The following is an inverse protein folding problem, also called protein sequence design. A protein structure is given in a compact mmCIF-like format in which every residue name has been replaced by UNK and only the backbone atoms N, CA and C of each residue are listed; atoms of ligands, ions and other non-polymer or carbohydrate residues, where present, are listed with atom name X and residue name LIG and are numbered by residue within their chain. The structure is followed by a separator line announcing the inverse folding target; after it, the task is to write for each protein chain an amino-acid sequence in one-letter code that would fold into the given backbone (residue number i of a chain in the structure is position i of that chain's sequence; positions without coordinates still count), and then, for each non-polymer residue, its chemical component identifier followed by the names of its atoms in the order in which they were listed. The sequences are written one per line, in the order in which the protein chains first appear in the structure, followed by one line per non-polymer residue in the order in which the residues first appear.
data_IF_850486092059
#
_entry.id   IF_850486092059
#
_cell.length_a   1.000
_cell.length_b   1.000
_cell.length_c   1.000
_cell.angle_alpha   90.00
_cell.angle_beta   90.00
_cell.angle_gamma   90.00
#
_symmetry.space_group_name_H-M   'P 1'
#
loop_
_entity.id
_entity.type
_entity.pdbx_description
1 polymer ?
#
# COMPACT_ATOMS: atom_id res chain seq x y z
N UNK A 1 8.01 25.26 22.27
CA UNK A 1 8.75 24.13 21.69
C UNK A 1 10.31 24.19 22.33
N UNK A 2 10.63 22.64 23.43
CA UNK A 2 12.10 22.34 23.42
C UNK A 2 12.47 22.12 22.20
N UNK A 3 13.57 22.75 21.49
CA UNK A 3 14.91 22.55 20.54
C UNK A 3 16.51 22.89 21.01
N UNK A 4 16.99 21.97 20.58
CA UNK A 4 19.02 22.43 20.57
C UNK A 4 18.83 23.04 19.02
N UNK A 5 18.04 23.79 18.58
CA UNK A 5 18.25 24.70 16.80
C UNK A 5 18.68 26.02 17.70
N UNK A 6 19.68 26.73 17.15
CA UNK A 6 20.01 28.34 17.47
C UNK A 6 18.58 29.04 16.93
N UNK A 7 18.57 30.06 17.82
CA UNK A 7 17.01 31.21 17.64
C UNK A 7 17.41 32.42 16.93
N UNK A 8 18.99 32.16 16.38
CA UNK A 8 18.91 33.09 15.15
C UNK A 8 19.14 32.99 13.61
N UNK A 9 19.43 31.73 13.54
CA UNK A 9 18.99 30.62 12.80
C UNK A 9 17.64 30.02 12.35
N UNK A 10 16.68 29.92 13.14
CA UNK A 10 15.42 29.16 13.47
C UNK A 10 14.49 30.12 14.19
N UNK A 11 13.24 30.52 13.75
CA UNK A 11 12.15 31.28 14.26
C UNK A 11 11.18 30.28 14.77
N UNK A 12 10.52 30.82 15.51
CA UNK A 12 9.61 29.91 16.17
C UNK A 12 8.41 29.43 15.07
N UNK A 13 8.40 29.95 13.76
CA UNK A 13 6.76 29.61 12.91
C UNK A 13 7.78 28.09 12.34
N UNK A 14 8.63 27.99 12.00
CA UNK A 14 9.60 26.99 11.47
C UNK A 14 9.81 26.18 12.18
N UNK A 15 10.09 25.63 13.45
CA UNK A 15 10.11 25.33 14.30
C UNK A 15 8.86 24.55 14.39
N UNK A 16 7.60 25.45 14.74
CA UNK A 16 6.40 24.75 14.96
C UNK A 16 5.78 24.15 13.62
N UNK A 17 6.44 24.13 12.25
CA UNK A 17 6.52 23.47 11.23
C UNK A 17 7.09 22.02 11.65
N UNK A 18 8.26 22.05 11.74
CA UNK A 18 8.85 20.88 12.10
C UNK A 18 8.56 20.11 13.08
N UNK A 19 7.50 20.27 14.63
CA UNK A 19 7.15 19.98 15.26
C UNK A 19 5.45 19.46 14.44
N UNK A 20 5.00 19.76 13.29
CA UNK A 20 4.16 19.29 13.22
C UNK A 20 4.64 18.18 12.02
N UNK A 21 5.34 17.93 11.39
CA UNK A 21 5.98 16.93 11.00
C UNK A 21 6.38 15.78 11.86
N UNK A 22 6.56 15.62 12.84
CA UNK A 22 5.80 14.63 14.69
C UNK A 22 5.16 13.74 14.14
N UNK A 23 3.53 15.33 13.83
CA UNK A 23 2.41 14.45 13.81
C UNK A 23 2.54 13.40 12.19
N UNK A 24 2.58 13.79 11.20
CA UNK A 24 2.86 13.23 10.33
C UNK A 24 3.56 11.93 10.25
N UNK A 25 4.47 11.76 11.34
CA UNK A 25 5.23 10.03 11.84
C UNK A 25 3.91 9.74 12.49
N UNK A 26 3.46 10.30 13.27
CA UNK A 26 2.04 9.46 14.11
C UNK A 26 0.90 9.32 13.03
N UNK A 27 0.43 9.77 12.04
CA UNK A 27 -0.60 9.64 11.23
C UNK A 27 0.07 8.40 10.14
N UNK A 28 1.67 8.43 9.59
CA UNK A 28 1.90 7.13 9.42
C UNK A 28 2.07 5.68 9.80
N UNK A 29 2.43 5.70 10.82
CA UNK A 29 2.00 4.62 11.93
C UNK A 29 1.09 4.21 11.91
N UNK A 30 -0.23 4.80 11.82
CA UNK A 30 -1.85 4.78 12.09
C UNK A 30 -2.22 4.14 10.92
N UNK A 31 -1.76 4.84 9.71
CA UNK A 31 -1.81 4.23 8.59
C UNK A 31 -1.04 3.00 8.30
N UNK A 32 0.30 2.18 8.99
CA UNK A 32 0.33 1.12 8.76
C UNK A 32 -0.07 0.35 9.66
N UNK A 33 -0.44 0.10 10.83
CA UNK A 33 -1.25 -0.04 11.31
C UNK A 33 -2.65 -0.47 10.98
N UNK A 34 -3.29 0.55 10.65
CA UNK A 34 -5.09 0.19 9.66
C UNK A 34 -4.70 -0.92 8.70
N UNK A 35 -3.67 -1.08 7.77
CA UNK A 35 -3.90 -1.12 5.93
C UNK A 35 -2.83 -2.84 6.14
N UNK A 36 -2.17 -2.44 7.16
CA UNK A 36 -0.51 -3.92 7.08
C UNK A 36 -1.02 -4.45 8.04
N UNK A 37 -1.79 -4.58 8.82
CA UNK A 37 -2.76 -5.32 10.09
C UNK A 37 -1.25 -5.42 10.96
N UNK A 38 -0.33 -4.79 11.58
CA UNK A 38 1.04 -4.02 12.14
C UNK A 38 1.04 -4.22 13.73
N UNK A 39 -0.38 -4.07 14.04
CA UNK A 39 -0.83 -4.74 15.73
C UNK A 39 -1.95 -5.88 15.80
N UNK A 40 -1.77 -6.89 14.67
CA UNK A 40 -2.06 -8.18 14.71
C UNK A 40 -0.93 -9.06 14.20
N UNK A 41 0.38 -8.38 14.49
CA UNK A 41 1.06 -9.47 14.18
C UNK A 41 1.51 -9.98 15.36
N UNK A 42 1.19 -11.85 15.22
CA UNK A 42 1.32 -12.61 16.10
C UNK A 42 2.65 -13.22 16.57
N UNK A 43 3.82 -12.92 15.88
CA UNK A 43 4.98 -12.87 16.21
C UNK A 43 5.64 -12.48 17.27
N UNK A 44 6.76 -13.36 17.82
CA UNK A 44 7.62 -12.68 19.01
C UNK A 44 8.68 -12.36 18.75
N UNK A 45 9.53 -12.70 17.23
CA UNK A 45 10.75 -13.19 16.51
C UNK A 45 10.84 -11.23 16.21
N UNK A 46 11.61 -10.57 16.68
CA UNK A 46 12.20 -9.26 16.38
C UNK A 46 12.74 -9.38 15.00
N UNK A 47 13.37 -10.01 14.53
CA UNK A 47 14.36 -10.17 13.29
C UNK A 47 12.59 -10.23 12.16
N UNK A 48 11.67 -10.87 12.14
CA UNK A 48 10.33 -11.15 11.36
C UNK A 48 9.68 -9.79 11.45
N UNK A 49 9.45 -9.04 12.62
CA UNK A 49 8.79 -8.06 13.38
C UNK A 49 9.23 -6.76 12.78
N UNK A 50 10.58 -6.51 12.04
CA UNK A 50 11.42 -5.80 11.71
C UNK A 50 11.34 -5.60 10.38
N UNK A 51 11.50 -7.23 9.63
CA UNK A 51 11.08 -7.05 8.32
C UNK A 51 9.81 -7.07 7.70
N UNK A 52 8.69 -6.94 8.60
CA UNK A 52 7.13 -6.60 8.10
C UNK A 52 7.00 -5.27 8.20
N UNK A 53 7.79 -4.72 9.16
CA UNK A 53 7.73 -2.74 9.36
C UNK A 53 8.35 -2.22 8.04
N UNK A 54 9.45 -2.69 8.03
CA UNK A 54 10.06 -2.45 6.43
C UNK A 54 9.34 -3.12 5.50
N UNK A 55 8.82 -4.18 5.10
CA UNK A 55 8.00 -4.34 3.60
C UNK A 55 7.13 -3.46 3.99
N UNK A 56 6.10 -3.49 5.00
CA UNK A 56 4.37 -2.62 4.67
C UNK A 56 5.20 -1.52 4.77
N UNK A 57 6.17 -0.38 5.42
CA UNK A 57 7.02 1.02 4.73
C UNK A 57 7.13 1.16 3.18
N UNK A 58 7.84 0.33 2.95
CA UNK A 58 7.91 -0.10 1.57
C UNK A 58 6.70 0.26 0.47
N UNK A 59 5.55 -0.98 0.51
CA UNK A 59 4.59 -0.86 0.49
C UNK A 59 3.61 0.22 0.33
N UNK A 60 3.59 1.08 1.55
CA UNK A 60 3.23 2.21 1.49
C UNK A 60 3.57 3.62 0.96
N UNK A 61 5.07 3.62 0.68
CA UNK A 61 5.79 4.24 0.00
C UNK A 61 5.11 4.06 -1.47
N UNK A 62 5.49 2.67 -2.03
CA UNK A 62 5.11 2.46 -3.24
C UNK A 62 3.93 2.80 -3.77
N UNK A 63 3.06 2.61 -2.80
CA UNK A 63 1.43 3.12 -2.97
C UNK A 63 1.46 4.76 -3.45
N UNK A 64 2.24 5.07 -2.56
CA UNK A 64 2.23 6.72 -2.20
C UNK A 64 2.51 7.16 -4.32
N UNK A 65 3.49 6.47 -4.11
CA UNK A 65 4.50 7.34 -5.43
C UNK A 65 3.42 6.51 -6.63
N UNK A 66 2.71 5.34 -7.25
CA UNK A 66 1.71 5.27 -7.88
C UNK A 66 0.82 5.86 -8.08
N UNK A 67 0.34 6.63 -7.17
CA UNK A 67 -1.16 7.80 -6.36
C UNK A 67 -0.52 8.56 -7.42
N UNK A 68 0.82 9.46 -7.02
CA UNK A 68 1.20 10.59 -7.55
C UNK A 68 1.47 10.64 -9.11
N UNK A 69 2.02 9.92 -9.26
CA UNK A 69 2.27 9.42 -11.25
C UNK A 69 0.72 8.98 -11.71
N UNK A 70 -0.02 8.15 -10.99
CA UNK A 70 -1.52 8.61 -11.94
C UNK A 70 -1.91 9.68 -11.66
N UNK A 71 -1.95 10.77 -10.36
CA UNK A 71 -2.17 11.87 -11.05
C UNK A 71 -1.85 12.74 -11.58
N UNK A 72 -0.22 12.55 -12.17
CA UNK A 72 0.42 13.76 -12.91
C UNK A 72 -0.26 13.06 -14.11
N UNK A 73 -0.24 11.76 -14.31
CA UNK A 73 -0.74 11.52 -15.87
C UNK A 73 -2.28 12.52 -16.11
N UNK A 74 -3.26 11.75 -14.92
CA UNK A 74 -4.45 12.62 -14.95
C UNK A 74 -4.75 13.90 -15.40
N UNK A 75 -3.44 14.41 -15.23
CA UNK A 75 -3.60 16.17 -15.12
C UNK A 75 -3.07 16.20 -16.17
N UNK A 76 -2.03 15.30 -16.99
CA UNK A 76 -1.26 15.64 -18.33
C UNK A 76 -2.59 15.47 -19.63
N UNK A 77 -3.39 14.53 -18.80
CA UNK A 77 -4.34 14.52 -20.07
C UNK A 77 -5.56 14.87 -19.73
N UNK A 78 -5.74 16.19 -18.82
CA UNK A 78 -6.31 17.43 -18.98
C UNK A 78 -6.36 17.99 -19.28
N UNK A 79 -4.67 18.11 -19.16
CA UNK A 79 -4.35 19.43 -20.23
C UNK A 79 -4.18 19.72 -21.88
N UNK A 80 -4.32 17.99 -21.84
CA UNK A 80 -4.47 17.78 -23.66
C UNK A 80 -6.46 17.70 -23.79
N UNK A 81 -7.30 17.58 -22.83
CA UNK A 81 -8.96 17.36 -23.21
C UNK A 81 -9.66 18.68 -22.87
N UNK A 82 -8.52 19.94 -22.08
CA UNK A 82 -9.12 21.49 -21.80
C UNK A 82 -9.23 21.95 -23.63
N UNK A 83 -9.29 21.55 -24.77
CA UNK A 83 -9.71 21.68 -25.40
C UNK A 83 -11.62 20.81 -25.92
N UNK A 84 -11.70 19.98 -25.02
CA UNK A 84 -12.75 19.25 -25.13
C UNK A 84 -13.54 18.72 -24.19
N UNK A 85 -14.27 19.93 -23.20
CA UNK A 85 -15.64 19.52 -22.08
C UNK A 85 -14.87 19.28 -20.65
N UNK A 86 -15.33 20.40 -20.01
CA UNK A 86 -15.64 20.53 -18.90
C UNK A 86 -16.39 19.73 -18.44
N UNK A 87 -15.86 18.58 -17.07
CA UNK A 87 -16.76 17.91 -15.94
C UNK A 87 -16.06 16.79 -15.47
N UNK A 88 -15.43 16.82 -14.04
CA UNK A 88 -15.50 17.07 -12.85
C UNK A 88 -15.26 15.03 -12.84
N UNK A 89 -14.28 14.79 -12.27
CA UNK A 89 -14.01 13.79 -10.89
C UNK A 89 -12.49 14.14 -10.45
N UNK A 90 -12.01 14.84 -9.34
CA UNK A 90 -11.01 14.96 -8.67
C UNK A 90 -11.04 13.48 -7.91
N UNK A 91 -10.09 12.89 -8.70
CA UNK A 91 -9.69 11.21 -7.91
C UNK A 91 -9.19 11.91 -6.40
N UNK A 92 -10.09 11.16 -5.77
CA UNK A 92 -9.44 11.37 -3.80
C UNK A 92 -8.36 10.65 -3.61
N UNK A 93 -7.15 10.94 -3.16
CA UNK A 93 -5.98 10.30 -2.75
C UNK A 93 -6.25 8.56 -1.95
N UNK A 94 -7.57 8.82 -1.50
CA UNK A 94 -7.81 7.45 -0.54
C UNK A 94 -8.51 6.46 -1.45
N UNK A 95 -9.28 6.79 -2.46
CA UNK A 95 -9.63 5.89 -3.56
C UNK A 95 -8.77 5.07 -4.46
N UNK A 96 -8.13 5.65 -5.11
CA UNK A 96 -7.04 5.71 -5.74
C UNK A 96 -6.12 4.25 -5.40
N UNK A 97 -5.76 4.10 -3.50
CA UNK A 97 -5.50 3.11 -3.29
C UNK A 97 -6.10 1.59 -3.43
N UNK A 98 -7.35 2.06 -2.92
CA UNK A 98 -8.58 0.91 -3.13
C UNK A 98 -8.83 0.36 -4.96
N UNK A 99 -8.67 1.49 -5.62
CA UNK A 99 -8.52 0.78 -7.08
C UNK A 99 -7.49 -0.08 -7.38
N UNK A 100 -6.14 0.58 -6.89
CA UNK A 100 -4.66 -0.11 -6.95
C UNK A 100 -4.74 -1.73 -6.67
N UNK A 101 -5.48 -2.11 -5.27
CA UNK A 101 -5.51 -3.09 -4.71
C UNK A 101 -6.86 -3.85 -5.13
N UNK A 102 -7.72 -3.40 -5.78
CA UNK A 102 -8.97 -4.56 -6.46
C UNK A 102 -8.18 -4.71 -8.41
N UNK A 103 -7.71 -3.87 -8.55
CA UNK A 103 -7.33 -4.06 -9.60
C UNK A 103 -6.05 -4.86 -9.73
N UNK A 104 -4.75 -5.24 -8.87
CA UNK A 104 -3.61 -5.72 -8.60
C UNK A 104 -2.97 -6.14 -9.62
N UNK A 105 -3.91 -7.57 -10.19
CA UNK A 105 -3.75 -8.21 -10.98
C UNK A 105 -3.68 -8.31 -12.05
N UNK A 106 -4.83 -6.98 -12.63
CA UNK A 106 -4.52 -6.55 -13.60
C UNK A 106 -2.99 -5.70 -14.61
N UNK A 107 -2.77 -5.00 -13.09
CA UNK A 107 -1.52 -3.75 -12.83
C UNK A 107 -0.16 -4.96 -13.03
N UNK A 108 -0.46 -6.13 -12.81
CA UNK A 108 0.51 -7.24 -12.66
C UNK A 108 0.83 -7.91 -14.34
N UNK A 109 -0.17 -8.56 -14.70
CA UNK A 109 -0.43 -8.74 -16.45
C UNK A 109 -0.19 -7.69 -17.02
N UNK A 110 -0.23 -6.72 -16.83
CA UNK A 110 0.22 -5.21 -18.26
C UNK A 110 1.95 -5.42 -17.64
N UNK A 111 2.21 -5.70 -16.63
CA UNK A 111 3.94 -5.18 -16.00
C UNK A 111 4.56 -6.57 -16.95
N UNK A 112 4.09 -7.59 -16.82
CA UNK A 112 4.25 -8.95 -17.50
C UNK A 112 4.33 -9.13 -19.03
N UNK A 113 3.63 -8.18 -19.75
CA UNK A 113 3.42 -7.68 -21.21
C UNK A 113 4.58 -6.74 -21.37
N UNK A 114 4.42 -5.94 -20.33
CA UNK A 114 5.25 -4.51 -20.99
C UNK A 114 7.30 -5.79 -20.56
N UNK A 115 7.54 -5.92 -19.54
CA UNK A 115 8.41 -6.78 -19.17
C UNK A 115 9.12 -8.07 -20.39
N UNK A 116 8.18 -8.35 -21.33
CA UNK A 116 8.66 -9.52 -22.46
C UNK A 116 8.05 -11.03 -21.91
N UNK A 117 7.55 -11.13 -20.93
CA UNK A 117 6.57 -12.51 -20.58
C UNK A 117 5.14 -12.51 -21.28
N UNK A 118 5.55 -14.15 -22.14
CA UNK A 118 4.24 -14.31 -22.25
C UNK A 118 2.69 -14.02 -21.46
N UNK A 119 1.96 -14.06 -21.73
CA UNK A 119 0.84 -14.20 -21.10
C UNK A 119 0.04 -15.20 -20.45
N UNK A 120 0.05 -15.66 -19.26
CA UNK A 120 0.01 -16.82 -18.35
C UNK A 120 -1.28 -17.53 -19.22
N UNK A 121 -1.13 -19.05 -19.64
CA UNK A 121 -2.58 -19.59 -19.66
C UNK A 121 -3.47 -19.49 -18.66
N UNK A 122 -4.78 -19.52 -19.11
CA UNK A 122 -5.71 -18.95 -18.43
C UNK A 122 -5.87 -19.99 -17.55
N UNK A 123 -5.87 -21.22 -17.52
CA UNK A 123 -6.14 -22.22 -16.24
C UNK A 123 -4.63 -22.27 -15.23
N UNK A 124 -3.83 -21.81 -15.64
CA UNK A 124 -2.41 -21.82 -15.24
C UNK A 124 -2.42 -20.65 -13.99
N UNK A 125 -3.57 -19.36 -14.99
CA UNK A 125 -3.70 -18.22 -13.46
C UNK A 125 -4.94 -18.36 -12.90
N UNK A 126 -5.43 -19.51 -12.75
CA UNK A 126 -6.65 -20.03 -12.08
C UNK A 126 -6.02 -20.46 -11.04
N UNK A 127 -5.26 -21.53 -11.59
CA UNK A 127 -4.57 -22.16 -10.28
C UNK A 127 -3.31 -21.86 -9.32
N UNK A 128 -2.79 -20.49 -10.32
CA UNK A 128 -2.01 -19.68 -9.48
C UNK A 128 -2.80 -18.86 -8.37
N UNK A 129 -4.01 -18.29 -8.77
CA UNK A 129 -4.94 -17.33 -8.01
C UNK A 129 -5.53 -18.45 -6.76
N UNK A 130 -5.75 -19.76 -6.90
CA UNK A 130 -6.65 -20.39 -6.01
C UNK A 130 -5.27 -21.29 -5.46
N UNK A 131 -4.56 -21.09 -5.32
CA UNK A 131 -3.25 -21.75 -4.38
C UNK A 131 -3.21 -21.16 -3.19
N UNK A 132 -3.45 -21.97 -2.04
CA UNK A 132 -3.95 -21.89 -0.95
C UNK A 132 -2.65 -21.02 -0.27
N UNK A 133 -2.57 -19.85 0.39
CA UNK A 133 -1.26 -18.82 0.35
C UNK A 133 -0.94 -19.69 1.92
N UNK A 134 -1.70 -20.21 2.85
CA UNK A 134 -1.25 -21.47 4.02
C UNK A 134 -1.75 -22.85 3.69
N UNK A 135 -0.44 -23.37 3.14
CA UNK A 135 -0.70 -24.57 2.82
C UNK A 135 -0.16 -25.92 3.84
N UNK A 136 -0.41 -25.28 5.07
CA UNK A 136 0.57 -26.07 6.63
C UNK A 136 -1.09 -25.83 7.62
N UNK A 137 -2.12 -25.30 6.74
CA UNK A 137 -2.68 -24.82 8.28
C UNK A 137 -3.76 -25.88 8.03
N UNK A 138 -4.01 -26.43 9.25
CA UNK A 138 -4.87 -27.63 9.02
C UNK A 138 -6.77 -27.21 8.01
N UNK A 139 -7.57 -27.96 7.98
CA UNK A 139 -8.24 -26.81 7.07
C UNK A 139 -9.56 -27.68 8.04
N UNK A 140 -10.61 -26.63 8.38
CA UNK A 140 -11.88 -26.79 8.68
C UNK A 140 -12.65 -27.51 8.73
N UNK A 141 -13.07 -28.41 7.51
CA UNK A 141 -13.11 -29.59 6.84
C UNK A 141 -12.33 -30.52 7.56
N UNK A 142 -11.01 -30.60 7.00
CA UNK A 142 -10.42 -31.80 7.64
C UNK A 142 -10.46 -31.99 8.80
N UNK A 143 -10.55 -31.12 9.66
CA UNK A 143 -10.46 -31.15 11.09
C UNK A 143 -11.90 -31.67 11.94
N UNK A 144 -13.20 -31.69 10.75
CA UNK A 144 -14.60 -31.68 10.97
C UNK A 144 -14.70 -33.34 10.92
N UNK A 145 -14.10 -33.67 9.50
CA UNK A 145 -14.31 -35.17 9.38
C UNK A 145 -12.77 -35.76 9.73
N UNK A 146 -12.16 -35.44 10.61
CA UNK A 146 -11.33 -36.27 11.53
C UNK A 146 -11.34 -36.56 12.64
N UNK A 147 -12.85 -35.73 13.14
CA UNK A 147 -13.49 -35.61 14.43
C UNK A 147 -12.54 -35.27 15.62
N UNK A 148 -11.67 -34.39 15.61
CA UNK A 148 -10.39 -33.38 16.50
C UNK A 148 -11.02 -32.41 16.76
N UNK A 149 -11.95 -32.46 17.50
CA UNK A 149 -12.38 -31.13 18.32
C UNK A 149 -11.84 -31.40 19.84
N UNK A 150 -10.65 -30.33 19.86
CA UNK A 150 -10.44 -30.03 20.97
C UNK A 150 -10.95 -28.55 21.71
#
# INVERSE_FOLDING_TARGET
YLTNLDRDDYRAPDIAQLYRARWEIELLFKELKSRFDLDEINTTDAYIIEALIIMAALSLLMSRVIVDELQKLDATQRDRADDAAASSTRLPRRRCSHAVERHAHLIQLYLMLDLGYELPDLDSLLLWSSRDPNPHRPRLREQVESGEFW
#
